data_IF_040094269494
#
_entry.id   IF_040094269494
#
_cell.length_a   1.000
_cell.length_b   1.000
_cell.length_c   1.000
_cell.angle_alpha   90.00
_cell.angle_beta   90.00
_cell.angle_gamma   90.00
#
_symmetry.space_group_name_H-M   'P 1'
#
loop_
_entity.id
_entity.type
_entity.pdbx_description
1 polymer ?
#
# COMPACT_ATOMS: atom_id res chain seq x y z
N UNK A 1 -7.96 10.23 -23.11
CA UNK A 1 -8.44 9.26 -22.51
C UNK A 1 -7.54 8.46 -21.92
N UNK A 2 -7.15 7.85 -21.07
CA UNK A 2 -6.52 6.95 -20.66
C UNK A 2 -6.04 5.35 -21.71
N UNK A 3 -5.34 5.18 -22.31
CA UNK A 3 -4.98 3.90 -23.00
C UNK A 3 -5.41 2.64 -22.10
N UNK A 4 -6.20 2.02 -22.97
CA UNK A 4 -6.31 0.64 -22.78
C UNK A 4 -5.62 -0.03 -22.25
N UNK A 5 -4.35 0.02 -22.35
CA UNK A 5 -3.28 -0.37 -21.75
C UNK A 5 -2.43 -0.31 -20.70
N UNK A 6 -2.69 1.22 -20.03
CA UNK A 6 -2.37 1.86 -19.17
C UNK A 6 -3.25 1.43 -17.97
N UNK A 7 -4.84 0.80 -18.26
CA UNK A 7 -5.98 0.55 -17.43
C UNK A 7 -5.47 -0.86 -17.00
N UNK A 8 -5.07 -1.46 -18.17
CA UNK A 8 -4.84 -3.45 -18.08
C UNK A 8 -3.63 -3.57 -17.53
N UNK A 9 -2.86 -2.53 -16.73
CA UNK A 9 -1.54 -3.07 -16.60
C UNK A 9 -1.28 -2.23 -15.57
N UNK A 10 -2.01 -1.73 -14.60
CA UNK A 10 -2.61 -0.81 -13.02
C UNK A 10 -0.79 -0.85 -11.89
N UNK A 11 -0.06 -1.74 -12.78
CA UNK A 11 1.27 -1.63 -11.67
C UNK A 11 2.56 -1.24 -12.42
N UNK A 12 2.74 -0.98 -13.63
CA UNK A 12 3.25 -0.45 -14.67
C UNK A 12 2.75 1.05 -14.23
N UNK A 13 4.03 2.11 -14.84
CA UNK A 13 3.99 3.37 -14.54
C UNK A 13 3.26 4.33 -15.31
N UNK A 14 1.42 4.62 -15.04
CA UNK A 14 0.37 5.31 -15.23
C UNK A 14 0.82 6.65 -15.59
N UNK A 15 1.69 7.35 -15.66
CA UNK A 15 1.63 8.56 -16.03
C UNK A 15 2.56 8.76 -17.15
N UNK A 16 3.05 10.02 -17.22
CA UNK A 16 4.17 10.41 -18.37
C UNK A 16 4.42 11.80 -17.48
N UNK A 17 5.70 11.99 -18.01
CA UNK A 17 6.44 12.97 -17.20
C UNK A 17 6.02 14.55 -17.84
N UNK A 18 4.74 14.87 -18.80
CA UNK A 18 4.37 15.93 -19.14
C UNK A 18 3.10 16.09 -18.08
N UNK A 19 3.07 15.52 -17.69
CA UNK A 19 1.27 15.69 -16.54
C UNK A 19 1.79 16.41 -15.33
N UNK A 20 0.99 17.42 -15.05
CA UNK A 20 0.81 18.28 -13.82
C UNK A 20 -0.25 18.22 -12.68
N UNK A 21 0.41 18.65 -11.84
CA UNK A 21 -0.58 18.15 -10.45
C UNK A 21 -0.71 16.79 -10.26
N UNK A 22 0.68 15.72 -10.68
CA UNK A 22 0.48 14.31 -10.60
C UNK A 22 1.46 13.73 -9.76
N UNK A 23 1.33 12.62 -8.72
CA UNK A 23 1.97 11.61 -8.22
C UNK A 23 1.87 10.55 -8.90
N UNK A 24 2.85 9.38 -8.25
CA UNK A 24 2.85 7.75 -8.26
C UNK A 24 3.93 7.67 -7.72
N UNK A 25 3.55 6.65 -6.66
CA UNK A 25 4.45 6.13 -5.61
C UNK A 25 4.45 4.58 -5.63
N UNK A 26 5.27 3.45 -5.00
CA UNK A 26 5.20 2.16 -5.06
C UNK A 26 5.88 1.91 -3.74
N UNK A 27 4.53 1.98 -2.40
CA UNK A 27 5.04 1.28 -1.26
C UNK A 27 5.88 -0.32 -1.05
N UNK A 28 7.14 -0.71 -1.01
CA UNK A 28 7.38 -1.59 -0.90
C UNK A 28 7.84 -1.87 0.49
N UNK A 29 7.28 -2.24 1.36
CA UNK A 29 7.29 -3.11 2.52
C UNK A 29 7.82 -4.08 2.69
N UNK A 30 8.78 -4.56 3.56
CA UNK A 30 10.03 -5.66 3.41
C UNK A 30 10.28 -5.74 5.29
N UNK A 31 10.19 -6.97 5.82
CA UNK A 31 10.76 -7.35 7.24
C UNK A 31 11.71 -8.29 6.86
N UNK A 32 12.92 -8.92 7.93
CA UNK A 32 13.63 -9.48 7.58
C UNK A 32 12.49 -11.15 8.42
N UNK A 33 13.01 -12.14 8.37
CA UNK A 33 12.80 -13.57 8.28
C UNK A 33 12.99 -13.67 10.02
N UNK A 34 14.06 -12.52 10.64
CA UNK A 34 14.06 -12.50 12.30
C UNK A 34 13.16 -11.48 13.48
N UNK A 35 11.92 -10.88 11.99
CA UNK A 35 11.78 -9.66 12.52
C UNK A 35 12.16 -8.73 12.91
N UNK A 36 13.41 -8.17 12.74
CA UNK A 36 13.73 -7.24 13.19
C UNK A 36 14.07 -6.33 12.67
N UNK A 37 14.20 -6.15 11.11
CA UNK A 37 14.24 -5.06 10.64
C UNK A 37 13.23 -4.81 9.56
N UNK A 38 12.54 -4.18 9.93
CA UNK A 38 11.18 -3.35 9.26
C UNK A 38 11.13 -2.13 8.53
N UNK A 39 11.06 -2.20 7.39
CA UNK A 39 11.47 -1.15 6.43
C UNK A 39 10.63 -0.90 5.47
N UNK A 40 10.45 0.44 4.91
CA UNK A 40 9.46 0.81 3.63
C UNK A 40 10.31 1.52 2.85
N UNK A 41 10.43 0.92 1.72
CA UNK A 41 11.09 2.12 0.39
C UNK A 41 9.96 2.25 -0.33
N UNK A 42 9.82 3.39 -0.37
CA UNK A 42 8.87 4.44 -1.30
C UNK A 42 9.33 5.05 -2.22
N UNK A 43 9.43 4.76 -3.48
CA UNK A 43 10.05 5.25 -4.91
C UNK A 43 8.81 6.15 -5.15
N UNK A 44 8.71 7.47 -5.64
CA UNK A 44 7.96 8.56 -5.94
C UNK A 44 8.23 9.10 -7.50
N UNK A 45 7.40 9.25 -7.99
CA UNK A 45 7.13 11.00 -8.76
C UNK A 45 6.31 11.67 -8.56
N UNK A 46 6.80 13.20 -8.21
CA UNK A 46 6.02 14.66 -8.43
C UNK A 46 6.14 15.03 -9.21
N UNK A 47 4.84 15.63 -9.37
CA UNK A 47 4.52 16.49 -10.79
C UNK A 47 4.19 17.27 -10.56
N UNK A 48 4.58 18.74 -10.63
CA UNK A 48 3.40 19.70 -9.99
C UNK A 48 2.94 20.72 -11.08
N UNK A 49 2.03 21.51 -11.02
CA UNK A 49 1.74 22.24 -11.76
C UNK A 49 2.94 23.67 -12.51
N UNK A 50 4.46 24.21 -11.99
CA UNK A 50 5.06 24.66 -11.54
C UNK A 50 6.27 23.16 -12.00
N UNK A 51 6.51 23.22 -13.12
CA UNK A 51 7.08 21.83 -13.26
C UNK A 51 9.20 22.09 -12.91
N UNK A 52 9.18 23.30 -12.42
CA UNK A 52 10.68 23.39 -11.91
C UNK A 52 10.72 22.87 -10.14
N UNK A 53 9.33 22.74 -9.78
CA UNK A 53 9.49 22.04 -8.59
C UNK A 53 8.78 21.01 -8.50
N UNK A 54 8.86 20.18 -9.38
CA UNK A 54 8.48 18.47 -10.36
C UNK A 54 10.09 17.63 -9.53
N UNK A 55 9.85 16.74 -9.24
CA UNK A 55 11.04 15.98 -8.99
C UNK A 55 10.49 14.24 -8.44
N UNK A 56 11.87 13.11 -8.63
CA UNK A 56 11.11 12.24 -8.14
C UNK A 56 12.16 12.07 -6.52
N UNK A 57 11.86 11.26 -5.68
CA UNK A 57 12.17 10.53 -4.30
C UNK A 57 11.72 9.26 -4.40
N UNK A 58 12.91 9.31 -3.55
CA UNK A 58 13.06 7.57 -2.94
C UNK A 58 12.65 7.73 -0.85
N UNK A 59 11.60 7.44 -0.46
CA UNK A 59 11.12 7.77 1.07
C UNK A 59 11.51 6.46 1.50
N UNK A 60 12.36 6.83 2.21
CA UNK A 60 12.79 5.58 3.45
C UNK A 60 12.49 5.62 4.76
N UNK A 61 11.69 4.25 5.16
CA UNK A 61 11.12 4.35 6.11
C UNK A 61 11.59 3.13 7.12
N UNK A 62 12.35 3.62 8.34
CA UNK A 62 13.04 2.33 9.43
C UNK A 62 11.75 2.35 10.33
N UNK A 63 10.79 1.39 10.20
CA UNK A 63 9.95 1.19 11.43
C UNK A 63 10.45 0.29 12.63
N UNK A 64 11.53 -0.33 12.53
CA UNK A 64 12.35 -0.87 14.25
C UNK A 64 13.10 0.25 14.70
N UNK A 65 13.70 1.13 13.81
CA UNK A 65 14.27 2.78 14.74
C UNK A 65 13.43 3.78 14.82
N UNK A 66 11.91 3.81 13.86
CA UNK A 66 11.62 4.81 13.99
C UNK A 66 12.10 6.09 12.81
N UNK A 67 12.77 6.03 11.80
CA UNK A 67 13.39 6.91 11.37
C UNK A 67 13.00 7.18 9.86
N UNK A 68 12.55 8.56 9.32
CA UNK A 68 11.86 8.19 7.96
C UNK A 68 13.15 9.22 7.39
N UNK A 69 13.30 9.56 6.50
CA UNK A 69 14.03 9.88 5.25
C UNK A 69 13.63 10.45 3.88
N UNK A 70 13.69 11.03 3.48
CA UNK A 70 13.38 11.53 1.94
C UNK A 70 14.30 11.91 1.03
N UNK A 71 15.27 11.22 0.14
CA UNK A 71 16.03 11.29 -0.46
C UNK A 71 15.24 12.02 -2.52
N UNK A 72 15.44 13.35 -2.05
CA UNK A 72 14.91 13.45 -3.45
C UNK A 72 15.54 14.00 -4.40
N UNK A 73 15.30 13.66 -5.84
CA UNK A 73 16.31 13.78 -7.29
C UNK A 73 15.52 14.62 -7.83
N UNK A 74 16.94 15.06 -9.41
CA UNK A 74 15.82 15.43 -10.03
C UNK A 74 14.97 14.50 -10.99
N UNK A 75 14.21 15.51 -11.62
CA UNK A 75 13.66 14.75 -12.33
C UNK A 75 14.04 13.43 -13.48
N UNK A 76 15.14 14.22 -14.08
CA UNK A 76 15.84 13.43 -15.15
C UNK A 76 16.21 12.29 -14.72
N UNK A 77 16.11 12.30 -13.22
CA UNK A 77 17.33 10.83 -12.75
C UNK A 77 16.00 9.79 -12.73
N UNK A 78 14.63 10.50 -13.18
CA UNK A 78 13.39 8.70 -13.24
C UNK A 78 13.43 8.22 -13.96
N UNK A 79 13.68 6.81 -14.53
CA UNK A 79 13.34 6.41 -15.73
C UNK A 79 11.98 4.93 -15.51
N UNK A 80 11.05 5.24 -16.45
CA UNK A 80 10.04 4.11 -16.74
C UNK A 80 10.95 2.88 -17.83
N UNK A 81 11.85 1.70 -16.82
CA UNK A 81 12.40 0.58 -17.61
C UNK A 81 11.07 -0.56 -18.09
N UNK A 82 10.23 -0.33 -17.95
CA UNK A 82 8.68 -1.65 -17.96
C UNK A 82 7.37 -0.67 -18.37
N UNK A 83 7.35 -0.87 -20.02
CA UNK A 83 5.48 -0.52 -19.79
C UNK A 83 4.34 -1.61 -19.40
N UNK A 84 4.60 -2.07 -18.86
CA UNK A 84 3.75 -3.29 -18.76
C UNK A 84 3.91 -3.42 -17.51
N UNK A 85 4.76 -3.54 -16.90
CA UNK A 85 5.09 -3.89 -15.32
C UNK A 85 5.44 -3.12 -14.33
N UNK A 86 5.88 -3.30 -13.07
CA UNK A 86 6.64 -1.98 -12.09
C UNK A 86 7.66 -2.60 -12.79
N UNK A 87 8.88 -1.63 -12.83
CA UNK A 87 10.19 -1.53 -12.81
C UNK A 87 10.84 -0.19 -13.27
N UNK A 88 11.30 0.58 -12.53
CA UNK A 88 11.70 1.78 -12.78
C UNK A 88 13.23 2.20 -12.09
N UNK A 89 13.75 3.00 -12.30
CA UNK A 89 14.87 3.84 -11.85
C UNK A 89 14.57 4.96 -11.44
N UNK A 90 15.25 5.22 -10.15
CA UNK A 90 15.34 6.35 -9.53
C UNK A 90 16.98 6.61 -9.04
N UNK A 91 17.96 7.91 -9.53
CA UNK A 91 19.50 7.80 -9.62
C UNK A 91 20.01 6.54 -9.70
N UNK A 92 20.90 6.16 -9.01
CA UNK A 92 21.46 4.61 -9.40
C UNK A 92 20.47 3.11 -8.87
N UNK A 93 19.55 3.72 -8.18
CA UNK A 93 18.71 2.62 -7.66
C UNK A 93 17.08 2.15 -7.96
N UNK A 94 16.94 0.52 -8.48
CA UNK A 94 15.95 0.17 -9.62
C UNK A 94 15.42 -0.73 -8.64
N UNK A 95 13.64 -0.15 -9.21
CA UNK A 95 12.68 -0.97 -7.90
C UNK A 95 11.88 -1.92 -9.23
N UNK A 96 11.61 -2.64 -8.76
CA UNK A 96 10.57 -3.63 -9.64
C UNK A 96 9.56 -4.88 -8.66
N UNK A 97 8.65 -5.43 -9.29
CA UNK A 97 7.88 -6.34 -8.94
C UNK A 97 8.70 -7.83 -8.13
N UNK A 98 10.51 -7.63 -8.54
CA UNK A 98 11.04 -8.69 -8.74
C UNK A 98 11.95 -8.79 -7.18
N UNK A 99 12.10 -7.28 -7.32
CA UNK A 99 12.96 -6.67 -6.25
C UNK A 99 13.60 -5.60 -6.25
N UNK A 100 14.52 -5.03 -5.25
CA UNK A 100 15.19 -3.97 -5.53
C UNK A 100 16.77 -3.88 -5.37
N UNK A 101 17.46 -3.01 -6.40
CA UNK A 101 18.57 -3.01 -6.28
C UNK A 101 19.44 -1.57 -5.60
N UNK A 102 19.67 -0.92 -4.48
CA UNK A 102 19.68 0.10 -3.66
C UNK A 102 20.80 0.87 -3.77
N UNK A 103 21.10 1.60 -4.75
CA UNK A 103 22.45 2.53 -4.14
C UNK A 103 21.83 4.17 -3.88
N UNK A 104 21.77 4.21 -2.90
CA UNK A 104 21.84 5.68 -2.56
C UNK A 104 22.30 6.06 -1.35
N UNK A 105 23.62 7.81 -1.63
CA UNK A 105 24.27 7.92 -0.79
C UNK A 105 24.09 9.46 -1.22
N UNK A 106 23.30 10.09 0.09
CA UNK A 106 22.64 11.37 0.24
C UNK A 106 22.32 11.68 1.35
N UNK A 107 22.14 13.09 1.76
CA UNK A 107 21.57 13.69 2.52
C UNK A 107 22.59 13.00 4.08
N UNK A 108 23.81 12.62 4.17
CA UNK A 108 24.58 11.73 4.53
C UNK A 108 24.42 10.46 5.12
N UNK A 109 23.34 9.79 4.38
CA UNK A 109 23.28 8.47 4.99
C UNK A 109 23.64 7.53 3.55
N UNK A 110 23.84 6.60 3.69
CA UNK A 110 23.94 5.57 2.71
C UNK A 110 23.20 3.90 2.70
N UNK A 111 22.62 3.31 1.57
CA UNK A 111 22.07 2.74 1.43
C UNK A 111 22.73 2.35 0.46
N UNK A 112 22.76 0.82 0.61
CA UNK A 112 23.48 -0.07 -0.15
C UNK A 112 22.96 -1.81 -0.80
N UNK A 113 22.66 -2.34 -1.20
CA UNK A 113 22.15 -3.60 -1.76
C UNK A 113 21.12 -4.10 -2.10
N UNK A 114 21.19 -5.41 -1.78
CA UNK A 114 20.05 -5.90 -3.16
C UNK A 114 19.13 -7.05 -2.82
N UNK A 115 18.16 -7.10 -3.12
CA UNK A 115 16.85 -7.87 -2.57
C UNK A 115 16.32 -8.39 -3.53
N UNK A 116 16.12 -9.60 -3.53
CA UNK A 116 15.35 -10.46 -4.33
C UNK A 116 13.79 -11.12 -3.96
N UNK A 117 12.68 -10.81 -4.81
CA UNK A 117 11.41 -11.26 -4.29
C UNK A 117 11.16 -12.31 -5.08
N UNK A 118 10.47 -13.75 -4.49
CA UNK A 118 9.62 -14.84 -4.68
C UNK A 118 8.26 -14.77 -4.54
N UNK A 119 8.25 -16.12 -5.13
CA UNK A 119 6.50 -16.20 -4.28
C UNK A 119 5.90 -15.17 -4.00
N UNK A 120 5.66 -14.09 -5.71
CA UNK A 120 4.46 -13.04 -5.37
C UNK A 120 3.17 -13.32 -5.08
N UNK A 121 2.23 -13.41 -4.17
CA UNK A 121 0.47 -12.96 -4.39
C UNK A 121 0.26 -11.96 -5.24
N UNK A 122 -0.01 -12.10 -6.03
CA UNK A 122 -0.80 -10.83 -7.23
C UNK A 122 -2.27 -10.75 -7.02
N UNK A 123 -2.50 -9.55 -7.38
CA UNK A 123 -4.03 -9.85 -7.76
C UNK A 123 -4.56 -10.23 -9.33
N UNK A 124 -5.70 -11.29 -8.60
CA UNK A 124 -6.24 -11.87 -10.31
C UNK A 124 -6.61 -10.86 -10.94
N UNK A 125 -6.51 -10.40 -12.38
CA UNK A 125 -6.85 -9.44 -13.20
C UNK A 125 -7.72 -10.25 -14.18
N UNK A 126 -8.64 -9.42 -14.46
CA UNK A 126 -10.00 -9.70 -15.75
C UNK A 126 -10.52 -7.96 -15.75
N UNK A 127 -11.46 -8.28 -17.02
CA UNK A 127 -11.83 -7.15 -17.62
C UNK A 127 -12.58 -6.33 -16.64
N UNK A 128 -13.46 -6.88 -16.19
CA UNK A 128 -14.07 -6.30 -14.84
C UNK A 128 -13.47 -5.67 -13.62
N UNK A 129 -12.30 -6.16 -13.48
CA UNK A 129 -11.52 -6.16 -12.12
C UNK A 129 -9.83 -6.27 -12.50
N UNK A 130 -9.62 -5.12 -13.60
CA UNK A 130 -8.02 -4.72 -13.82
C UNK A 130 -7.56 -4.71 -12.73
N UNK A 131 -7.78 -4.14 -11.86
CA UNK A 131 -7.10 -3.77 -10.41
C UNK A 131 -8.35 -3.88 -9.15
N UNK A 132 -7.48 -3.75 -7.63
CA UNK A 132 -8.37 -3.79 -6.71
C UNK A 132 -9.39 -3.21 -6.50
N UNK A 133 -9.19 -1.88 -7.47
CA UNK A 133 -10.97 -0.87 -7.02
C UNK A 133 -11.48 -1.06 -8.37
N UNK A 134 -11.31 -2.32 -9.34
CA UNK A 134 -12.45 -2.82 -9.83
C UNK A 134 -12.87 -1.81 -11.28
N UNK A 135 -14.58 -1.69 -11.12
CA UNK A 135 -14.46 -1.09 -12.65
C UNK A 135 -14.61 0.29 -12.07
N UNK A 136 -13.98 0.72 -10.91
CA UNK A 136 -13.83 2.23 -10.37
C UNK A 136 -12.66 2.24 -11.37
N UNK A 137 -11.22 1.52 -11.16
CA UNK A 137 -10.41 1.83 -12.27
C UNK A 137 -10.32 2.07 -13.58
N UNK A 138 -11.55 2.48 -14.00
CA UNK A 138 -11.91 2.63 -15.83
C UNK A 138 -12.56 4.14 -16.07
N UNK A 139 -12.93 4.83 -14.56
CA UNK A 139 -13.71 6.04 -14.55
C UNK A 139 -12.26 6.89 -14.55
N UNK A 140 -12.33 8.25 -15.58
CA UNK A 140 -11.07 8.89 -15.35
C UNK A 140 -11.45 9.81 -14.29
N UNK A 141 -10.28 11.13 -13.91
CA UNK A 141 -10.54 11.96 -12.93
C UNK A 141 -10.48 11.56 -11.63
N UNK A 142 -10.50 10.08 -11.20
CA UNK A 142 -10.46 10.24 -9.66
C UNK A 142 -9.12 10.75 -9.16
N UNK A 143 -9.44 11.57 -7.91
CA UNK A 143 -8.18 11.72 -6.88
C UNK A 143 -7.12 11.23 -6.67
N UNK A 144 -7.50 10.05 -6.26
CA UNK A 144 -6.36 8.62 -6.00
C UNK A 144 -6.90 7.78 -6.68
N UNK A 145 -5.62 6.97 -6.94
CA UNK A 145 -6.17 5.14 -7.49
C UNK A 145 -5.17 4.92 -6.83
N UNK A 146 -5.36 3.36 -6.40
CA UNK A 146 -5.03 2.43 -5.40
C UNK A 146 -5.18 1.25 -6.04
N UNK A 147 -3.53 1.02 -5.97
CA UNK A 147 -3.41 -0.77 -6.57
C UNK A 147 -2.45 -1.83 -5.64
N UNK A 148 -2.77 -2.81 -5.96
CA UNK A 148 -1.86 -3.83 -5.01
C UNK A 148 -1.24 -4.63 -5.79
N UNK A 149 0.02 -4.71 -6.00
CA UNK A 149 1.27 -5.24 -6.92
C UNK A 149 1.43 -6.83 -6.33
N UNK A 150 2.03 -6.53 -5.00
CA UNK A 150 1.44 -7.96 -4.09
C UNK A 150 0.94 -7.92 -2.55
N UNK A 151 0.18 -8.84 -3.02
CA UNK A 151 0.04 -9.19 -1.09
C UNK A 151 0.55 -9.75 -0.43
N UNK A 152 1.83 -10.37 -0.60
CA UNK A 152 2.80 -11.28 0.30
C UNK A 152 3.60 -12.01 -0.76
N UNK A 153 5.14 -11.58 -0.25
CA UNK A 153 6.24 -12.01 -0.97
C UNK A 153 7.14 -12.39 0.04
N UNK A 154 8.31 -13.67 -0.63
CA UNK A 154 9.21 -13.88 0.23
C UNK A 154 10.56 -12.53 -0.40
N UNK A 155 11.35 -12.19 0.99
CA UNK A 155 12.94 -11.26 0.57
C UNK A 155 13.81 -12.07 0.82
N UNK A 156 14.71 -12.31 -0.20
CA UNK A 156 15.38 -13.13 0.37
C UNK A 156 17.20 -11.69 -0.42
N UNK A 157 17.81 -11.64 0.52
CA UNK A 157 19.10 -10.18 0.06
C UNK A 157 19.64 -9.75 1.86
N UNK A 158 20.66 -8.34 1.05
CA UNK A 158 21.10 -7.82 2.27
C UNK A 158 20.77 -7.03 1.60
N UNK A 159 20.82 -5.80 2.17
CA UNK A 159 21.35 -4.19 2.93
C UNK A 159 21.69 -3.61 3.69
N UNK A 160 23.24 -2.77 3.14
CA UNK A 160 23.53 -1.86 4.11
C UNK A 160 23.54 -0.59 4.37
N UNK A 161 22.70 -0.28 5.69
CA UNK A 161 22.05 0.78 6.18
C UNK A 161 23.22 1.76 6.89
N UNK A 162 24.15 3.16 6.46
CA UNK A 162 25.08 3.46 6.87
C UNK A 162 25.77 2.67 8.09
N UNK A 163 26.50 1.32 7.37
CA UNK A 163 27.45 0.41 7.31
C UNK A 163 26.82 -0.95 8.01
N UNK A 164 25.58 -0.59 8.59
CA UNK A 164 24.99 -1.84 9.23
C UNK A 164 24.41 -2.68 8.71
N UNK A 165 24.93 -3.69 8.56
CA UNK A 165 24.44 -5.38 8.11
C UNK A 165 22.61 -5.80 8.24
N UNK A 166 21.42 -5.66 7.27
CA UNK A 166 20.34 -6.13 8.28
C UNK A 166 20.23 -7.56 6.57
N UNK A 167 19.87 -8.47 6.97
CA UNK A 167 19.77 -9.59 6.31
C UNK A 167 18.53 -9.95 6.30
N UNK A 168 18.17 -9.98 4.99
CA UNK A 168 16.76 -10.86 4.74
C UNK A 168 16.61 -12.26 4.31
N UNK A 169 16.52 -12.86 4.87
CA UNK A 169 16.52 -14.69 5.11
C UNK A 169 15.05 -14.89 5.25
N UNK A 170 14.69 -15.33 3.94
CA UNK A 170 12.83 -15.95 4.28
C UNK A 170 12.14 -14.65 4.56
N UNK A 171 12.39 -13.40 4.26
CA UNK A 171 11.32 -12.54 5.02
C UNK A 171 10.37 -12.52 4.14
N UNK A 172 9.45 -11.60 4.69
CA UNK A 172 7.98 -11.35 3.77
C UNK A 172 8.05 -9.36 3.20
N UNK A 173 7.59 -9.55 1.99
CA UNK A 173 7.55 -8.16 1.85
C UNK A 173 5.71 -8.30 1.31
N UNK A 174 5.21 -6.79 0.75
CA UNK A 174 4.25 -6.41 0.65
C UNK A 174 4.43 -5.19 -0.27
N UNK A 175 3.89 -4.99 -1.65
CA UNK A 175 3.78 -3.80 -2.61
C UNK A 175 2.56 -3.64 -3.05
N UNK A 176 2.02 -1.88 -2.59
CA UNK A 176 0.90 -1.59 -3.08
C UNK A 176 1.49 -0.41 -3.99
N UNK A 177 0.15 0.95 -4.50
CA UNK A 177 0.66 1.47 -5.30
C UNK A 177 -0.49 2.69 -5.48
N UNK A 178 -0.54 3.89 -5.38
CA UNK A 178 -0.78 4.58 -5.29
C UNK A 178 -0.48 5.86 -6.60
N UNK A 179 -1.57 6.51 -7.41
CA UNK A 179 -1.40 7.50 -8.17
C UNK A 179 -2.72 8.27 -8.38
N UNK A 180 -2.07 9.18 -8.77
CA UNK A 180 -3.67 10.30 -9.09
C UNK A 180 -2.94 12.17 -9.00
N UNK A 181 -3.53 13.11 -8.50
CA UNK A 181 -3.03 14.03 -7.96
C UNK A 181 -2.93 14.69 -6.43
N UNK A 182 -3.83 13.86 -5.49
CA UNK A 182 -3.64 14.25 -4.15
C UNK A 182 -4.37 12.52 -3.41
N UNK A 183 -3.90 12.49 -1.77
CA UNK A 183 -4.22 11.52 -1.45
C UNK A 183 -5.48 12.13 -1.12
N UNK A 184 -6.81 11.23 -0.29
CA UNK A 184 -7.68 11.95 0.12
C UNK A 184 -7.30 12.96 0.93
N UNK A 185 -8.92 13.86 1.82
CA UNK A 185 -8.94 14.33 2.58
C UNK A 185 -8.78 13.59 3.90
N UNK A 186 -9.22 12.28 4.16
CA UNK A 186 -9.35 11.36 5.18
C UNK A 186 -9.47 10.15 4.55
N UNK A 187 -8.63 9.06 5.32
CA UNK A 187 -8.60 7.94 5.11
C UNK A 187 -7.71 6.52 6.50
N UNK A 188 -8.05 5.56 6.39
CA UNK A 188 -7.73 4.34 7.04
C UNK A 188 -7.03 3.79 6.07
N UNK A 189 -5.56 3.26 6.54
CA UNK A 189 -5.53 2.19 5.65
C UNK A 189 -4.65 1.58 6.74
N UNK A 190 -4.85 0.21 6.25
CA UNK A 190 -3.78 -0.90 7.11
C UNK A 190 -3.43 -1.98 6.38
N UNK A 191 -2.02 -2.70 6.66
CA UNK A 191 -1.81 -3.87 6.33
C UNK A 191 -1.24 -4.69 7.08
N UNK A 192 -1.21 -6.47 7.08
CA UNK A 192 -0.22 -7.25 7.53
C UNK A 192 -0.20 -8.27 6.39
N UNK A 193 1.07 -9.12 6.55
CA UNK A 193 1.43 -10.50 6.44
C UNK A 193 1.99 -11.68 7.36
N UNK A 194 2.05 -10.80 8.77
CA UNK A 194 3.24 -11.49 9.88
C UNK A 194 2.03 -11.83 10.81
N UNK A 195 1.04 -12.90 9.86
CA UNK A 195 0.31 -13.49 11.13
C UNK A 195 0.57 -15.08 11.61
N UNK A 196 0.09 -15.62 12.39
CA UNK A 196 0.44 -17.10 12.83
C UNK A 196 0.87 -17.87 11.57
N UNK A 197 -0.49 -18.17 10.96
CA UNK A 197 -0.59 -18.77 9.52
C UNK A 197 0.54 -17.76 8.28
N UNK A 198 1.23 -18.40 7.99
CA UNK A 198 2.46 -18.08 6.74
C UNK A 198 1.53 -17.53 5.47
N UNK A 199 0.54 -18.17 5.33
CA UNK A 199 -0.19 -18.15 3.93
C UNK A 199 -1.55 -17.31 4.30
N UNK A 200 -1.06 -16.06 4.98
CA UNK A 200 -2.56 -15.52 5.39
C UNK A 200 -1.49 -14.02 4.74
N UNK A 201 -2.66 -13.12 4.36
CA UNK A 201 -2.17 -11.41 4.70
C UNK A 201 -3.49 -10.74 4.48
N UNK A 202 -3.72 -9.56 4.69
CA UNK A 202 -4.71 -8.98 4.89
C UNK A 202 -4.52 -6.94 4.36
N UNK A 203 -4.86 -6.61 3.76
CA UNK A 203 -5.07 -5.11 3.98
C UNK A 203 -6.67 -4.73 3.77
N UNK A 204 -6.72 -3.52 4.52
CA UNK A 204 -7.93 -2.36 4.46
C UNK A 204 -7.92 -1.08 4.23
N UNK A 205 -8.84 -0.54 3.11
CA UNK A 205 -8.31 0.78 3.00
C UNK A 205 -10.17 1.03 3.04
N UNK A 206 -10.23 2.28 3.73
CA UNK A 206 -11.51 3.42 4.08
C UNK A 206 -10.91 4.88 3.45
N UNK A 207 -11.95 5.82 2.31
CA UNK A 207 -11.01 7.24 2.36
C UNK A 207 -12.43 7.44 1.67
N UNK A 208 -12.76 8.96 1.83
CA UNK A 208 -12.76 9.97 1.47
C UNK A 208 -12.85 10.35 -0.11
N UNK A 209 -13.62 9.74 -1.27
CA UNK A 209 -13.40 10.11 -1.83
C UNK A 209 -14.72 10.51 -2.68
N UNK A 210 -14.13 11.80 -3.61
CA UNK A 210 -15.18 13.07 -4.28
C UNK A 210 -15.63 12.20 -5.49
N UNK A 211 -16.90 12.90 -5.58
CA UNK A 211 -18.00 11.73 -6.29
C UNK A 211 -19.09 12.77 -6.93
N UNK A 212 -19.26 13.43 -8.12
CA UNK A 212 -20.12 13.95 -8.86
C UNK A 212 -20.98 15.12 -7.51
N UNK A 213 -20.07 16.46 -6.65
CA UNK A 213 -20.06 17.37 -5.72
C UNK A 213 -20.61 16.41 -4.43
N UNK A 214 -19.90 15.18 -4.42
CA UNK A 214 -20.70 14.53 -3.12
C UNK A 214 -19.21 13.78 -2.88
N UNK A 215 -19.01 13.68 -1.56
CA UNK A 215 -18.18 12.95 -0.63
C UNK A 215 -18.78 11.46 -0.29
N UNK A 216 -18.14 10.57 -0.20
CA UNK A 216 -18.83 9.08 -0.83
C UNK A 216 -17.20 8.15 0.37
N UNK A 217 -17.94 7.57 1.23
CA UNK A 217 -16.91 6.81 1.83
C UNK A 217 -16.68 5.36 0.93
N UNK A 218 -15.50 5.18 0.14
CA UNK A 218 -15.10 3.83 -0.61
C UNK A 218 -14.63 3.30 0.03
N UNK A 219 -14.33 1.87 0.12
CA UNK A 219 -13.54 0.80 1.15
C UNK A 219 -13.38 -0.27 0.16
N UNK A 220 -12.31 -0.22 0.25
CA UNK A 220 -11.63 -1.88 -0.14
C UNK A 220 -11.19 -3.10 1.12
N UNK A 221 -11.55 -3.98 1.07
CA UNK A 221 -10.84 -5.00 2.02
C UNK A 221 -10.60 -6.06 1.14
N UNK A 222 -9.15 -7.09 1.67
CA UNK A 222 -9.20 -7.91 0.97
C UNK A 222 -8.19 -9.25 2.02
N UNK A 223 -8.64 -10.20 1.77
CA UNK A 223 -7.52 -11.37 2.30
C UNK A 223 -7.39 -12.51 1.70
N UNK A 224 -6.17 -12.78 1.55
CA UNK A 224 -5.63 -13.68 1.27
C UNK A 224 -4.96 -14.78 2.02
N UNK A 225 -6.21 -16.16 2.05
CA UNK A 225 -5.75 -17.15 2.91
C UNK A 225 -5.34 -18.34 2.23
N UNK A 226 -4.64 -19.11 2.17
CA UNK A 226 -4.29 -20.18 1.34
C UNK A 226 -4.76 -20.29 0.22
N UNK A 227 -4.20 -19.41 -0.84
CA UNK A 227 -4.08 -19.16 -2.24
C UNK A 227 -6.19 -19.04 -2.97
N UNK A 228 -6.67 -18.69 -1.35
CA UNK A 228 -7.92 -17.74 -2.04
C UNK A 228 -8.41 -16.62 -1.63
N UNK A 229 -8.92 -15.90 -2.38
CA UNK A 229 -9.11 -14.60 -2.19
C UNK A 229 -10.47 -14.49 -1.86
N UNK A 230 -10.74 -13.17 -0.11
CA UNK A 230 -12.12 -12.57 0.26
C UNK A 230 -11.68 -11.48 -0.08
N UNK A 231 -12.77 -11.04 -0.51
CA UNK A 231 -13.02 -9.35 -1.26
C UNK A 231 -14.24 -8.65 -0.61
N UNK A 232 -13.94 -7.87 0.56
CA UNK A 232 -15.07 -7.10 0.21
C UNK A 232 -14.65 -5.67 -0.11
N UNK A 233 -16.12 -4.88 -0.86
CA UNK A 233 -15.33 -3.74 -1.74
C UNK A 233 -17.13 -3.17 -1.72
N UNK A 234 -17.01 -1.56 -1.55
CA UNK A 234 -18.27 -0.40 -1.84
C UNK A 234 -18.73 -1.00 -2.86
N UNK A 235 -17.99 -1.16 -4.05
CA UNK A 235 -18.57 -1.98 -5.73
C UNK A 235 -19.46 -3.13 -5.41
N UNK A 236 -18.87 -4.48 -4.13
CA UNK A 236 -18.69 -5.53 -4.67
C UNK A 236 -20.51 -5.72 -3.46
N UNK A 237 -21.28 -4.62 -3.04
CA UNK A 237 -22.07 -4.88 -2.41
C UNK A 237 -21.80 -5.05 -0.92
N UNK A 238 -20.88 -5.35 -0.66
CA UNK A 238 -20.58 -5.47 0.89
C UNK A 238 -20.75 -4.00 1.19
N UNK A 239 -20.88 -3.85 2.86
CA UNK A 239 -21.26 -2.72 3.54
C UNK A 239 -20.37 -3.18 4.89
N UNK A 240 -20.11 -2.03 5.59
CA UNK A 240 -19.53 -1.60 6.59
C UNK A 240 -20.52 -1.44 8.06
N UNK A 241 -20.84 -2.71 8.62
CA UNK A 241 -22.20 -2.63 9.04
C UNK A 241 -21.55 -1.46 10.83
N UNK A 242 -20.23 -1.82 10.96
CA UNK A 242 -19.70 -0.96 12.38
C UNK A 242 -18.44 -0.42 11.61
N UNK A 243 -18.19 1.09 12.38
CA UNK A 243 -16.47 1.64 12.49
C UNK A 243 -16.52 2.17 13.65
N UNK A 244 -15.90 1.93 14.39
CA UNK A 244 -15.31 2.44 15.37
C UNK A 244 -14.12 3.21 15.15
N UNK A 245 -13.41 4.68 15.56
CA UNK A 245 -12.17 4.63 15.10
C UNK A 245 -12.04 5.89 16.20
N UNK A 246 -11.10 5.44 16.93
CA UNK A 246 -10.24 5.88 17.81
C UNK A 246 -9.29 7.25 17.65
N UNK A 247 -8.14 7.64 18.14
CA UNK A 247 -6.40 7.45 17.94
C UNK A 247 -5.69 6.57 17.48
N UNK A 248 -5.64 5.76 18.31
CA UNK A 248 -5.17 4.43 18.58
C UNK A 248 -5.72 3.49 18.03
N UNK A 249 -6.56 2.89 18.05
CA UNK A 249 -7.59 1.80 17.89
C UNK A 249 -8.73 2.00 16.75
N UNK A 250 -8.50 1.45 15.67
CA UNK A 250 -9.43 1.26 14.61
C UNK A 250 -10.77 -0.29 14.59
N UNK A 251 -11.70 -0.27 15.03
CA UNK A 251 -12.79 -1.46 15.07
C UNK A 251 -13.90 -1.73 13.63
N UNK A 252 -13.88 -2.68 13.22
CA UNK A 252 -14.92 -2.91 11.96
C UNK A 252 -15.83 -3.82 12.10
N UNK A 253 -16.59 -3.86 11.36
CA UNK A 253 -17.79 -5.48 11.08
C UNK A 253 -18.07 -4.77 9.49
N UNK A 254 -17.35 -5.68 8.62
CA UNK A 254 -17.87 -6.14 7.33
C UNK A 254 -18.58 -7.06 6.94
N UNK A 255 -19.86 -6.99 6.48
CA UNK A 255 -20.86 -8.17 5.78
C UNK A 255 -21.25 -7.73 4.11
N UNK A 256 -21.04 -9.24 3.54
CA UNK A 256 -21.73 -8.97 2.51
C UNK A 256 -22.40 -10.68 2.62
N UNK A 257 -23.44 -10.95 1.48
CA UNK A 257 -24.21 -12.30 1.37
C UNK A 257 -23.50 -13.23 1.81
N UNK A 258 -22.18 -13.36 1.98
CA UNK A 258 -21.88 -14.72 2.43
C UNK A 258 -20.54 -15.02 3.30
N UNK A 259 -20.03 -13.37 3.78
CA UNK A 259 -18.72 -13.54 5.08
C UNK A 259 -19.12 -12.35 5.87
N UNK A 260 -18.88 -12.91 6.87
CA UNK A 260 -18.73 -11.33 8.01
C UNK A 260 -17.20 -11.39 8.41
N UNK A 261 -16.59 -10.26 8.03
CA UNK A 261 -15.19 -10.27 8.64
C UNK A 261 -15.17 -9.04 9.56
N UNK A 262 -14.66 -9.50 10.99
CA UNK A 262 -14.31 -8.22 12.29
C UNK A 262 -13.36 -8.38 12.60
N UNK A 263 -12.82 -7.11 12.36
CA UNK A 263 -11.29 -6.36 12.64
C UNK A 263 -10.96 -5.82 14.07
N UNK A 264 -9.78 -5.72 14.70
CA UNK A 264 -9.62 -4.64 15.36
C UNK A 264 -8.08 -4.11 15.09
N UNK A 265 -8.12 -2.97 14.94
CA UNK A 265 -6.51 -2.62 14.56
C UNK A 265 -5.71 -1.81 16.12
N UNK A 266 -4.54 -1.98 16.15
CA UNK A 266 -3.94 -0.93 17.64
C UNK A 266 -2.82 -0.58 16.95
N UNK A 267 -2.24 0.71 16.84
CA UNK A 267 -1.58 1.63 16.18
C UNK A 267 -0.66 1.33 17.42
N UNK A 268 1.18 1.33 16.44
CA UNK A 268 1.98 0.82 16.94
C UNK A 268 3.10 2.57 17.19
N UNK A 269 3.98 2.96 17.51
CA UNK A 269 4.81 3.94 17.30
C UNK A 269 4.05 4.36 15.82
N UNK A 270 4.15 5.81 15.64
CA UNK A 270 4.19 6.12 14.36
C UNK A 270 4.66 7.30 14.60
N UNK A 271 4.66 7.90 12.57
CA UNK A 271 5.89 8.70 12.45
C UNK A 271 5.76 9.68 11.41
N UNK A 272 5.91 10.72 10.98
CA UNK A 272 5.35 11.63 9.56
C UNK A 272 5.99 11.53 8.76
N UNK A 273 5.46 10.80 7.82
CA UNK A 273 5.65 10.52 6.37
C UNK A 273 5.50 11.46 5.43
N UNK A 274 5.83 12.03 3.79
CA UNK A 274 5.50 13.00 3.02
C UNK A 274 4.91 12.30 2.28
N UNK A 275 3.16 12.75 2.26
CA UNK A 275 2.28 12.57 1.37
C UNK A 275 1.74 13.53 0.20
N UNK A 276 1.24 13.09 -1.25
CA UNK A 276 1.02 13.72 -2.10
C UNK A 276 -0.06 14.67 -2.35
N UNK A 277 -0.22 16.39 -2.11
CA UNK A 277 -0.75 17.05 -2.30
C UNK A 277 -0.89 17.94 -3.35
N UNK A 278 -1.85 17.91 -4.54
CA UNK A 278 -1.66 17.94 -5.87
C UNK A 278 -0.25 18.08 -6.84
N UNK A 279 -0.12 16.90 -6.53
CA UNK A 279 1.44 16.60 -7.46
C UNK A 279 2.60 17.12 -6.37
N UNK A 280 2.74 17.76 -5.40
CA UNK A 280 3.82 18.17 -4.30
C UNK A 280 3.82 17.21 -2.93
N UNK A 281 4.64 17.39 -2.82
CA UNK A 281 5.25 16.01 -1.62
C UNK A 281 5.33 16.86 -0.24
N UNK A 282 4.36 17.92 -0.36
CA UNK A 282 4.14 18.59 1.24
C UNK A 282 3.38 18.24 2.28
N UNK A 283 2.15 16.90 1.81
CA UNK A 283 1.39 16.66 2.88
C UNK A 283 2.14 15.52 3.38
N UNK A 284 1.27 15.17 4.84
CA UNK A 284 1.81 14.47 5.74
C UNK A 284 0.61 13.36 6.01
N UNK A 285 1.30 12.03 6.14
CA UNK A 285 0.73 10.82 6.59
C UNK A 285 1.51 9.91 7.97
N UNK A 286 0.65 10.16 8.77
CA UNK A 286 1.26 9.46 10.04
C UNK A 286 1.12 8.01 10.21
N UNK A 287 2.21 7.36 9.39
CA UNK A 287 1.92 5.58 9.62
C UNK A 287 3.12 4.52 11.05
N UNK A 288 2.18 3.67 11.06
CA UNK A 288 2.97 3.30 11.96
C UNK A 288 3.19 1.86 11.19
N UNK A 289 4.24 1.17 11.35
CA UNK A 289 4.73 -0.26 10.90
C UNK A 289 5.01 -1.46 11.70
N UNK A 290 4.62 -0.93 12.95
CA UNK A 290 4.30 -1.80 14.48
C UNK A 290 3.10 -1.80 15.09
N UNK A 291 2.12 -1.79 14.37
CA UNK A 291 0.75 -1.78 14.70
C UNK A 291 0.56 -3.41 14.61
N UNK A 292 -0.62 -3.82 15.26
CA UNK A 292 -1.22 -4.86 15.72
C UNK A 292 -2.72 -4.93 15.07
N UNK A 293 -2.70 -6.08 14.15
CA UNK A 293 -4.27 -6.32 13.50
C UNK A 293 -4.91 -7.60 14.04
N UNK A 294 -6.22 -7.83 14.40
CA UNK A 294 -6.73 -8.72 15.07
C UNK A 294 -7.84 -9.39 13.84
N UNK A 295 -7.99 -10.52 13.07
CA UNK A 295 -8.96 -10.85 12.18
C UNK A 295 -9.45 -11.94 12.58
N UNK A 296 -11.13 -12.14 12.57
CA UNK A 296 -12.14 -12.54 12.41
C UNK A 296 -12.92 -12.81 11.29
N UNK A 297 -12.44 -13.87 10.17
CA UNK A 297 -13.43 -14.35 8.76
C UNK A 297 -14.91 -15.55 9.26
N UNK A 298 -15.92 -15.05 9.28
CA UNK A 298 -17.28 -15.88 9.09
C UNK A 298 -17.63 -16.25 8.11
N UNK A 299 -17.80 -17.47 7.41
CA UNK A 299 -19.44 -18.23 6.77
C UNK A 299 -20.43 -17.73 7.39
N UNK A 300 -21.59 -17.03 6.52
CA UNK A 300 -22.84 -17.23 6.97
C UNK A 300 -23.56 -18.67 6.44
N UNK A 301 -24.02 -19.53 7.27
CA UNK A 301 -24.49 -20.41 7.19
C UNK A 301 -25.98 -20.50 6.22
N UNK A 302 -26.38 -21.48 5.83
CA UNK A 302 -27.99 -21.38 5.21
C UNK A 302 -28.77 -21.51 6.12
N UNK A 303 -28.82 -21.74 7.59
CA UNK A 303 -29.52 -21.13 8.51
C UNK A 303 -28.57 -19.89 9.25
N UNK A 304 -29.22 -18.82 9.35
CA UNK A 304 -29.05 -17.45 9.37
C UNK A 304 -28.56 -17.14 10.55
N UNK A 305 -28.26 -17.91 12.00
CA UNK A 305 -28.22 -17.54 13.01
C UNK A 305 -26.77 -18.56 13.77
N UNK A 306 -26.32 -19.48 12.33
CA UNK A 306 -25.37 -20.35 12.59
C UNK A 306 -24.00 -19.44 11.06
N UNK A 307 -23.02 -19.91 11.73
CA UNK A 307 -21.75 -19.02 11.58
C UNK A 307 -20.58 -19.98 11.52
N UNK A 308 -20.06 -20.37 10.63
CA UNK A 308 -18.67 -21.26 10.59
C UNK A 308 -17.52 -20.65 10.43
N UNK A 309 -16.51 -20.73 11.58
CA UNK A 309 -15.31 -19.90 11.45
C UNK A 309 -14.41 -20.27 10.32
N UNK A 310 -14.25 -19.63 9.13
CA UNK A 310 -12.62 -19.67 8.79
C UNK A 310 -11.45 -18.98 9.36
N UNK A 311 -11.40 -18.45 9.56
CA UNK A 311 -9.68 -16.91 10.31
C UNK A 311 -10.28 -16.95 11.41
N UNK A 312 -9.12 -16.82 12.08
CA UNK A 312 -9.49 -16.43 13.60
C UNK A 312 -7.76 -16.62 13.98
N UNK A 313 -6.85 -14.97 13.81
CA UNK A 313 -5.61 -14.44 13.86
C UNK A 313 -4.88 -13.39 14.16
N UNK A 314 -4.03 -13.07 14.67
CA UNK A 314 -3.51 -12.04 15.26
C UNK A 314 -2.23 -11.67 14.25
N UNK A 315 -2.19 -10.37 13.27
CA UNK A 315 -1.11 -10.07 12.64
C UNK A 315 -0.17 -9.22 13.15
N UNK A 316 1.29 -9.31 13.15
CA UNK A 316 1.81 -8.06 14.01
C UNK A 316 2.52 -7.60 12.68
N UNK A 317 3.35 -6.39 13.14
CA UNK A 317 4.21 -6.08 11.76
C UNK A 317 3.45 -5.21 11.17
N UNK A 318 2.16 -4.75 11.37
CA UNK A 318 1.37 -4.00 10.77
C UNK A 318 1.57 -2.56 10.26
N UNK A 319 1.27 -2.15 9.25
CA UNK A 319 0.99 -0.73 8.96
C UNK A 319 -0.25 -0.51 8.88
N UNK A 320 -0.36 0.83 9.11
CA UNK A 320 -1.79 1.59 10.28
C UNK A 320 -1.41 2.67 10.04
N UNK A 321 -2.33 3.36 8.78
CA UNK A 321 -2.54 4.97 9.11
C UNK A 321 -3.42 5.52 9.17
N UNK A 322 -4.07 6.22 10.14
CA UNK A 322 -5.57 7.11 10.49
C UNK A 322 -5.48 8.63 10.34
N UNK A 323 -5.88 9.00 8.80
CA UNK A 323 -5.43 10.55 8.62
C UNK A 323 -7.16 11.07 8.93
N UNK A 324 -7.41 12.22 9.24
CA UNK A 324 -8.37 13.06 9.29
C UNK A 324 -9.41 12.43 9.65
N UNK A 325 -10.21 10.99 11.11
CA UNK A 325 -10.99 10.64 11.36
C UNK A 325 -12.20 10.99 11.28
N UNK A 326 -12.47 12.41 11.29
CA UNK A 326 -13.82 13.19 11.53
C UNK A 326 -14.58 13.19 10.72
N UNK A 327 -13.77 12.94 9.15
CA UNK A 327 -14.65 13.12 8.02
C UNK A 327 -15.16 11.09 7.81
N UNK A 328 -14.61 10.36 8.70
CA UNK A 328 -15.08 8.90 8.15
C UNK A 328 -16.43 8.47 8.94
N UNK A 329 -16.47 8.77 10.16
CA UNK A 329 -17.44 8.68 10.76
C UNK A 329 -19.07 9.08 10.81
#
# INVERSE_FOLDING_TARGET
>A
MRSWRVINHPNSFQGNLKKKNYFEGWYNKIVSGDEKSIFAFIPTIALNKDYSTSHCAIQFFDGSAGRVEYFKYDLSEFENLSELNYKIRIGNSVFSENGMNLDIDRNGSKIKGFLRYTNLIRWERNILQPGVMGIISYFPMMETYHGIVSMNHTVDGILRINGDKNVFDNGRGYIEKDWGSSFPSSWIWMHSNHFSNRNLSFTFSIAKIPFLNLKLNGFLCIIWNQGRFYKFTSYSGAKILKLDIDSTVVKFIIRDKRYILMAKAIKGSSFDLRAPKLGIMEGHCIESMTSKIKIKLLEVDKNPDKYNLIISDFGRNAGLEIMDKNELA
#
